data_IF_070776277460
#
_entry.id   IF_070776277460
#
_cell.length_a   1.000
_cell.length_b   1.000
_cell.length_c   1.000
_cell.angle_alpha   90.00
_cell.angle_beta   90.00
_cell.angle_gamma   90.00
#
_symmetry.space_group_name_H-M   'P 1'
#
loop_
_entity.id
_entity.type
_entity.pdbx_description
1 polymer ?
#
# COMPACT_ATOMS: atom_id res chain seq x y z
N UNK A 1 -44.88 -12.77 -23.15
CA UNK A 1 -44.20 -13.73 -22.89
C UNK A 1 -42.79 -12.78 -22.55
N UNK A 2 -41.97 -13.29 -21.74
CA UNK A 2 -40.67 -12.73 -20.84
C UNK A 2 -39.46 -13.46 -21.77
N UNK A 3 -38.62 -12.43 -22.71
CA UNK A 3 -37.57 -13.59 -23.22
C UNK A 3 -36.54 -13.83 -22.10
N UNK A 4 -36.07 -14.92 -21.67
CA UNK A 4 -35.64 -15.08 -20.47
C UNK A 4 -34.41 -15.22 -20.78
N UNK A 5 -33.76 -15.13 -22.56
CA UNK A 5 -32.43 -14.76 -22.98
C UNK A 5 -32.29 -13.08 -22.89
N UNK A 6 -32.74 -12.26 -23.04
CA UNK A 6 -32.81 -10.85 -22.69
C UNK A 6 -32.47 -11.01 -21.10
N UNK A 7 -33.17 -11.39 -20.65
CA UNK A 7 -32.96 -11.13 -18.52
C UNK A 7 -31.34 -11.66 -18.45
N UNK A 8 -31.51 -12.76 -18.94
CA UNK A 8 -29.75 -12.87 -18.36
C UNK A 8 -29.12 -12.29 -18.72
N UNK A 9 -29.08 -11.46 -20.22
CA UNK A 9 -28.23 -10.41 -20.96
C UNK A 9 -28.18 -9.57 -19.39
N UNK A 10 -29.02 -8.71 -19.00
CA UNK A 10 -29.03 -7.51 -18.48
C UNK A 10 -28.37 -7.88 -17.08
N UNK A 11 -28.97 -9.48 -15.86
CA UNK A 11 -28.38 -9.85 -14.86
C UNK A 11 -26.92 -9.71 -14.94
N UNK A 12 -25.87 -10.12 -16.21
CA UNK A 12 -24.74 -10.38 -16.37
C UNK A 12 -24.13 -8.94 -16.58
N UNK A 13 -24.43 -8.09 -16.93
CA UNK A 13 -24.31 -6.09 -17.11
C UNK A 13 -24.24 -6.03 -15.57
N UNK A 14 -25.19 -6.31 -14.46
CA UNK A 14 -25.04 -5.63 -13.20
C UNK A 14 -24.38 -6.07 -12.46
N UNK A 15 -23.64 -7.46 -12.62
CA UNK A 15 -22.32 -8.26 -11.83
C UNK A 15 -21.27 -7.86 -12.68
N UNK A 16 -20.90 -6.75 -13.26
CA UNK A 16 -19.55 -6.24 -13.73
C UNK A 16 -19.53 -4.51 -13.27
N UNK A 17 -20.50 -3.99 -12.80
CA UNK A 17 -20.24 -3.02 -12.06
C UNK A 17 -19.82 -3.37 -10.55
N UNK A 18 -18.65 -4.08 -10.89
CA UNK A 18 -17.71 -3.92 -9.39
C UNK A 18 -17.45 -2.58 -8.56
N UNK A 19 -18.13 -2.11 -7.60
CA UNK A 19 -17.65 -0.44 -7.63
C UNK A 19 -16.35 -0.39 -6.96
N UNK A 20 -15.33 0.33 -7.81
CA UNK A 20 -14.13 0.17 -7.31
C UNK A 20 -13.85 0.62 -5.61
N UNK A 21 -13.29 -0.16 -5.08
CA UNK A 21 -13.21 -0.38 -4.29
C UNK A 21 -11.76 0.07 -4.03
N UNK A 22 -11.47 1.36 -3.45
CA UNK A 22 -9.67 1.94 -3.42
C UNK A 22 -9.41 1.47 -2.24
N UNK A 23 -9.54 0.50 -1.47
CA UNK A 23 -9.00 -0.48 -0.96
C UNK A 23 -8.17 -1.57 -1.74
N UNK A 24 -8.36 -1.67 -2.81
CA UNK A 24 -7.92 -2.53 -3.87
C UNK A 24 -6.68 -3.07 -3.43
N UNK A 25 -6.44 -4.55 -3.45
CA UNK A 25 -4.61 -4.52 -2.47
C UNK A 25 -4.04 -4.56 -3.57
N UNK A 26 -2.69 -3.92 -3.52
CA UNK A 26 -1.50 -3.93 -4.66
C UNK A 26 -1.43 -5.42 -5.07
N UNK A 27 -1.54 -5.51 -6.63
CA UNK A 27 -1.16 -6.46 -7.48
C UNK A 27 -0.16 -6.06 -8.49
N UNK A 28 0.88 -6.09 -8.23
CA UNK A 28 2.27 -5.74 -9.41
C UNK A 28 2.35 -6.82 -10.60
N UNK A 29 2.02 -6.20 -11.65
CA UNK A 29 2.53 -6.94 -12.67
C UNK A 29 3.44 -8.10 -12.79
N UNK A 30 3.48 -9.60 -13.09
CA UNK A 30 4.34 -10.37 -13.31
C UNK A 30 5.83 -9.81 -13.91
N UNK A 31 5.94 -9.59 -14.86
CA UNK A 31 6.98 -8.36 -15.02
C UNK A 31 7.29 -7.06 -14.50
N UNK A 32 7.60 -6.81 -13.56
CA UNK A 32 7.44 -5.58 -12.82
C UNK A 32 9.38 -5.40 -12.21
N UNK A 33 9.89 -4.06 -12.44
CA UNK A 33 11.02 -3.06 -11.44
C UNK A 33 10.56 -3.30 -10.34
N UNK A 34 11.41 -3.88 -9.65
CA UNK A 34 11.71 -4.26 -8.43
C UNK A 34 13.21 -3.37 -7.46
N UNK A 35 12.59 -2.40 -6.73
CA UNK A 35 13.21 -1.35 -6.14
C UNK A 35 13.87 -2.31 -4.77
N UNK A 36 15.20 -2.95 -4.78
CA UNK A 36 15.33 -2.50 -3.61
C UNK A 36 15.82 -2.01 -2.71
N UNK A 37 15.34 -2.04 -1.38
CA UNK A 37 15.72 -1.40 -0.41
C UNK A 37 16.29 -1.94 0.61
N UNK A 38 17.74 -1.49 1.00
CA UNK A 38 18.68 -2.06 1.85
C UNK A 38 19.15 -1.46 3.32
N UNK A 39 20.07 -1.97 4.01
CA UNK A 39 20.80 -1.27 5.21
C UNK A 39 21.34 -1.85 5.95
N UNK A 40 21.96 -1.22 7.36
CA UNK A 40 22.22 -1.68 8.49
C UNK A 40 21.50 -1.17 9.51
N UNK A 41 20.33 -1.91 10.33
CA UNK A 41 19.55 -1.87 11.68
C UNK A 41 20.84 -1.57 12.81
N UNK A 42 20.98 -0.34 13.28
CA UNK A 42 21.60 -0.11 14.56
C UNK A 42 20.85 -1.21 16.03
N UNK A 43 21.76 -1.21 16.93
CA UNK A 43 21.47 -2.56 17.10
C UNK A 43 20.82 -2.28 18.13
N UNK A 44 19.58 -2.88 19.05
CA UNK A 44 18.48 -2.69 19.55
C UNK A 44 17.37 -2.18 18.67
N UNK A 45 17.27 -1.99 17.71
CA UNK A 45 16.17 -1.60 16.75
C UNK A 45 16.00 -2.77 16.00
N UNK A 46 14.71 -2.57 15.84
CA UNK A 46 13.89 -3.59 14.13
C UNK A 46 13.63 -2.37 13.03
N UNK A 47 14.03 -2.75 12.29
CA UNK A 47 13.52 -2.21 10.58
C UNK A 47 12.24 -2.58 10.46
N UNK A 48 11.99 -1.24 9.54
CA UNK A 48 10.91 -1.62 8.76
C UNK A 48 10.84 -0.92 7.54
N UNK A 49 10.48 -1.07 6.55
CA UNK A 49 9.97 -0.93 5.40
C UNK A 49 8.66 -0.64 4.88
N UNK A 50 8.51 0.50 4.72
CA UNK A 50 6.94 0.71 3.92
C UNK A 50 7.27 1.35 2.74
N UNK A 51 5.97 1.65 1.88
CA UNK A 51 5.91 2.26 0.56
C UNK A 51 4.34 3.00 0.74
N UNK A 52 4.15 4.40 0.25
CA UNK A 52 2.69 4.82 0.03
C UNK A 52 2.51 5.02 -1.71
N UNK A 53 1.70 4.34 -2.45
CA UNK A 53 0.92 4.25 -4.17
C UNK A 53 0.64 5.13 -3.89
N UNK A 54 0.33 5.72 -5.41
CA UNK A 54 -0.77 7.13 -5.59
C UNK A 54 -1.75 6.93 -6.76
N UNK A 55 -2.61 6.53 -6.99
CA UNK A 55 -3.42 6.20 -8.38
C UNK A 55 -4.28 7.48 -8.49
N UNK A 56 -3.87 8.00 -9.56
CA UNK A 56 -4.62 8.89 -10.75
C UNK A 56 -5.81 8.35 -11.63
N UNK A 57 -6.39 7.02 -11.15
CA UNK A 57 -7.09 6.22 -11.89
C UNK A 57 -8.31 6.05 -11.07
N UNK A 58 -7.91 5.35 -9.93
CA UNK A 58 -8.86 5.83 -8.29
C UNK A 58 -8.88 6.83 -7.71
N UNK A 59 -9.84 7.73 -7.77
CA UNK A 59 -10.40 8.98 -7.53
C UNK A 59 -11.14 8.91 -6.41
N UNK A 60 -10.83 9.17 -5.01
CA UNK A 60 -12.21 9.66 -4.19
C UNK A 60 -12.29 11.40 -4.05
N UNK A 61 -13.95 11.04 -3.56
CA UNK A 61 -14.86 12.41 -3.63
C UNK A 61 -14.35 13.41 -2.01
N UNK A 62 -14.07 14.55 -2.22
CA UNK A 62 -14.32 15.07 -1.57
C UNK A 62 -14.77 16.27 -1.39
N UNK A 63 -15.49 17.40 -0.73
CA UNK A 63 -15.68 18.64 -0.53
C UNK A 63 -14.84 19.81 -0.21
N UNK A 64 -15.57 20.61 -1.32
CA UNK A 64 -14.31 21.70 -0.66
C UNK A 64 -15.17 22.52 0.59
N UNK A 65 -14.47 23.99 1.13
CA UNK A 65 -15.07 24.26 1.99
C UNK A 65 -16.38 25.25 1.45
N UNK A 66 -16.89 25.00 0.28
CA UNK A 66 -18.19 25.84 -0.25
C UNK A 66 -19.27 23.85 -0.16
N UNK A 67 -18.54 23.08 0.04
CA UNK A 67 -19.67 22.07 0.02
C UNK A 67 -19.48 21.25 -1.38
N UNK A 68 -18.85 21.90 -1.90
CA UNK A 68 -18.90 21.37 -3.43
C UNK A 68 -18.24 19.91 -4.06
N UNK A 69 -18.36 18.79 -4.16
CA UNK A 69 -17.60 17.88 -4.47
C UNK A 69 -17.18 18.13 -5.57
N UNK A 70 -15.24 17.40 -5.56
CA UNK A 70 -14.12 17.78 -6.16
C UNK A 70 -13.37 15.94 -5.75
N UNK A 71 -12.61 15.54 -7.46
CA UNK A 71 -12.24 14.50 -7.20
C UNK A 71 -10.98 14.65 -6.97
N UNK A 72 -10.06 14.13 -6.16
CA UNK A 72 -8.76 13.73 -5.57
C UNK A 72 -8.37 12.58 -5.70
N UNK A 73 -6.65 12.52 -6.21
CA UNK A 73 -6.04 10.89 -6.02
C UNK A 73 -6.37 10.14 -4.86
N UNK A 74 -6.26 9.00 -4.81
CA UNK A 74 -5.75 7.72 -3.79
C UNK A 74 -4.71 7.61 -3.74
N UNK A 75 -4.89 6.97 -2.37
CA UNK A 75 -3.13 6.45 -1.87
C UNK A 75 -3.02 5.60 -1.29
N UNK A 76 -2.31 4.39 -1.15
CA UNK A 76 -2.53 3.27 -0.50
C UNK A 76 -1.01 2.74 -0.14
N UNK A 77 -1.08 2.30 1.16
CA UNK A 77 -0.26 2.36 2.10
C UNK A 77 0.31 0.38 2.07
N UNK A 78 2.03 0.30 1.38
CA UNK A 78 2.06 -0.83 1.95
C UNK A 78 3.35 -1.13 2.63
N UNK A 79 3.23 -1.75 4.36
CA UNK A 79 4.30 -2.34 5.05
C UNK A 79 4.41 -3.48 5.29
N UNK A 80 6.17 -3.61 4.92
CA UNK A 80 6.89 -4.78 4.92
C UNK A 80 7.21 -5.69 6.33
N UNK A 81 7.13 -6.49 6.32
CA UNK A 81 8.01 -7.56 7.82
C UNK A 81 8.99 -7.52 7.16
N UNK A 82 10.07 -6.59 8.07
CA UNK A 82 11.62 -6.82 7.12
C UNK A 82 12.50 -7.31 8.46
N UNK A 83 13.17 -8.67 8.21
CA UNK A 83 14.36 -8.85 9.59
C UNK A 83 15.68 -8.50 9.21
N UNK A 84 16.13 -8.16 10.17
CA UNK A 84 17.77 -7.35 9.90
C UNK A 84 18.37 -8.95 10.50
N UNK A 85 19.80 -9.03 10.05
CA UNK A 85 20.59 -10.20 10.38
C UNK A 85 20.82 -9.83 12.19
N UNK A 86 21.11 -10.82 13.08
CA UNK A 86 21.04 -10.60 14.29
C UNK A 86 22.47 -9.88 15.18
N UNK A 87 23.69 -10.48 14.06
CA UNK A 87 25.14 -10.15 13.88
C UNK A 87 25.13 -8.99 13.51
N UNK A 88 24.99 -8.56 12.03
CA UNK A 88 25.67 -7.36 11.20
C UNK A 88 24.48 -6.21 11.35
N UNK A 89 23.56 -6.34 11.90
CA UNK A 89 21.94 -5.38 11.56
C UNK A 89 21.57 -5.46 10.08
N UNK A 90 22.15 -5.97 8.85
CA UNK A 90 21.70 -6.06 7.77
C UNK A 90 20.59 -6.58 7.30
N UNK A 91 19.90 -5.76 6.71
CA UNK A 91 18.26 -5.81 6.43
C UNK A 91 18.23 -5.79 5.03
N UNK A 92 17.39 -6.30 3.63
CA UNK A 92 16.85 -6.08 2.69
C UNK A 92 15.24 -6.34 2.53
N UNK A 93 14.62 -5.85 1.45
CA UNK A 93 13.32 -5.88 1.08
C UNK A 93 13.07 -5.27 -0.20
N UNK A 94 12.24 -5.67 -0.74
CA UNK A 94 12.07 -5.51 -1.94
C UNK A 94 10.52 -4.36 -2.38
N UNK A 95 10.54 -3.64 -2.91
CA UNK A 95 9.27 -2.83 -3.36
C UNK A 95 9.14 -2.79 -4.50
N UNK A 96 7.74 -3.15 -4.80
CA UNK A 96 6.94 -2.98 -6.81
C UNK A 96 7.17 -1.65 -7.08
N UNK A 97 8.39 -1.28 -8.19
CA UNK A 97 7.77 -0.30 -8.96
C UNK A 97 6.57 0.14 -8.80
N UNK A 98 5.50 -1.01 -10.08
CA UNK A 98 4.21 -0.77 -10.05
C UNK A 98 3.33 -1.51 -9.20
N UNK A 99 2.86 -1.11 -8.62
CA UNK A 99 1.71 -1.62 -7.55
C UNK A 99 0.51 -2.28 -8.20
N UNK A 100 0.48 -1.72 -9.37
CA UNK A 100 -0.04 -2.67 -10.64
C UNK A 100 -1.80 -2.58 -10.21
N UNK A 101 -2.81 -2.99 -10.40
CA UNK A 101 -3.87 -3.61 -9.98
C UNK A 101 -5.10 -2.44 -10.93
N UNK A 102 -6.39 -2.79 -10.74
CA UNK A 102 -7.24 -1.60 -11.66
C UNK A 102 -7.32 0.00 -11.49
N UNK A 103 -6.42 -0.04 -10.40
CA UNK A 103 -6.29 1.48 -10.22
C UNK A 103 -4.97 1.94 -10.35
N UNK A 104 -3.67 1.07 -11.05
CA UNK A 104 -2.80 1.50 -12.01
C UNK A 104 -1.77 1.69 -10.84
N UNK A 105 -1.48 1.28 -9.70
CA UNK A 105 -0.60 2.07 -8.53
C UNK A 105 0.79 2.63 -8.85
N UNK A 106 0.93 3.85 -8.19
CA UNK A 106 2.62 4.11 -8.94
C UNK A 106 3.04 4.57 -7.67
N UNK A 107 4.22 3.85 -7.38
CA UNK A 107 5.19 4.00 -5.85
C UNK A 107 5.22 5.51 -5.95
N UNK A 108 4.65 6.38 -5.01
CA UNK A 108 4.60 7.81 -4.53
C UNK A 108 5.81 8.09 -3.59
N UNK A 109 6.42 7.08 -2.56
CA UNK A 109 6.97 8.03 -1.45
C UNK A 109 7.66 6.26 -1.06
N UNK A 110 8.95 5.87 -0.70
CA UNK A 110 9.34 4.85 0.03
C UNK A 110 9.88 5.48 1.68
N UNK A 111 9.63 4.34 3.40
CA UNK A 111 9.99 5.17 3.93
C UNK A 111 11.00 3.79 4.44
N UNK A 112 12.21 3.86 5.56
CA UNK A 112 12.96 2.88 5.99
C UNK A 112 12.86 3.76 7.60
N UNK A 113 12.64 2.79 7.99
CA UNK A 113 12.40 3.73 9.17
C UNK A 113 12.72 2.64 10.58
N UNK A 114 13.43 3.14 11.88
CA UNK A 114 13.77 1.82 12.84
C UNK A 114 13.25 2.22 14.08
N UNK A 115 12.76 1.33 14.96
CA UNK A 115 12.03 1.56 16.39
C UNK A 115 12.99 0.44 17.43
N UNK A 116 13.53 1.34 18.36
CA UNK A 116 13.83 0.15 19.28
C UNK A 116 12.71 -0.65 20.08
N UNK A 117 13.51 -1.46 20.54
CA UNK A 117 12.65 -2.93 20.57
C UNK A 117 12.44 -2.82 21.73
N UNK A 118 13.11 -1.98 22.73
CA UNK A 118 13.11 -2.22 24.06
C UNK A 118 13.57 -0.80 24.71
N UNK A 119 12.27 0.59 25.21
CA UNK A 119 12.12 1.43 26.08
C UNK A 119 13.40 1.83 26.89
N UNK A 120 14.26 0.73 27.84
CA UNK A 120 15.25 0.51 28.39
C UNK A 120 16.82 1.26 27.39
N UNK A 121 16.31 0.80 26.00
CA UNK A 121 17.70 1.43 25.33
C UNK A 121 17.07 3.48 25.04
N UNK A 122 16.59 3.40 25.22
CA UNK A 122 15.75 4.89 24.90
C UNK A 122 16.00 6.00 25.94
N UNK A 123 15.51 5.29 27.39
CA UNK A 123 16.07 6.46 28.35
C UNK A 123 16.22 5.56 29.61
N UNK A 124 17.02 5.87 30.04
CA UNK A 124 17.64 5.17 31.74
C UNK A 124 16.23 5.75 32.82
N UNK A 125 16.26 4.56 33.36
CA UNK A 125 15.14 3.95 34.11
C UNK A 125 13.11 4.08 34.01
N UNK A 126 13.36 4.09 32.35
CA UNK A 126 11.84 4.00 31.99
C UNK A 126 10.75 2.60 32.50
N UNK A 127 10.10 3.38 32.89
CA UNK A 127 8.80 2.42 33.09
C UNK A 127 7.90 1.56 32.71
N UNK A 128 8.20 -0.05 32.67
CA UNK A 128 7.55 -0.81 31.15
C UNK A 128 5.97 -1.39 32.14
#
# INVERSE_FOLDING_TARGET
MINIKKFLLVLLVILISGCADPDAPLSPPKENQWITVEGVAPKYTQPYVSAEYISKDCLEYRLDSNMSPFKVPTHNGLRLKVKADPQTGYFQAKLPFNGGSRCKWKINRAFVSVSYTDVSHLVKDAVI
#
